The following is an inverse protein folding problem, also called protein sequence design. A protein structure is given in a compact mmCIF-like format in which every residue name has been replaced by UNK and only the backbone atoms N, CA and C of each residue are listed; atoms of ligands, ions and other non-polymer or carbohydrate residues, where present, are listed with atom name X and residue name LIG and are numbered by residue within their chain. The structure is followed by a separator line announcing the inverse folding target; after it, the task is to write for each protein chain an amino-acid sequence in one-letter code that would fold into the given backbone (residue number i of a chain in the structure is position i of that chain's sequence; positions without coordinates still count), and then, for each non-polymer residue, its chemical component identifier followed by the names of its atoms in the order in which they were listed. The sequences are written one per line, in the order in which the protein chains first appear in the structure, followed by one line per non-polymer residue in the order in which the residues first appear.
data_IF_128086830476
#
_entry.id   IF_128086830476
#
_cell.length_a   1.000
_cell.length_b   1.000
_cell.length_c   1.000
_cell.angle_alpha   90.00
_cell.angle_beta   90.00
_cell.angle_gamma   90.00
#
_symmetry.space_group_name_H-M   'P 1'
#
loop_
_entity.id
_entity.type
_entity.pdbx_description
1 polymer ?
#
# COMPACT_ATOMS: atom_id res chain seq x y z
N UNK A 1 13.29 24.07 10.94
CA UNK A 1 12.48 22.97 11.58
C UNK A 1 12.20 22.40 10.02
N UNK A 2 12.53 21.48 9.37
CA UNK A 2 12.16 20.55 8.20
C UNK A 2 10.62 19.85 8.21
N UNK A 3 10.00 20.56 7.01
CA UNK A 3 8.72 19.76 6.70
C UNK A 3 9.29 18.08 6.90
N UNK A 4 7.61 17.89 7.05
CA UNK A 4 7.43 16.34 6.86
C UNK A 4 7.83 16.05 5.09
N UNK A 5 8.22 14.57 5.14
CA UNK A 5 8.13 14.27 3.59
C UNK A 5 6.36 13.65 3.49
N UNK A 6 5.84 13.95 2.44
CA UNK A 6 4.59 13.47 2.08
C UNK A 6 4.47 12.54 1.48
N UNK A 7 4.24 11.35 1.02
CA UNK A 7 4.03 10.36 0.70
C UNK A 7 2.88 9.91 0.34
N UNK A 8 2.26 9.93 -1.30
CA UNK A 8 1.50 9.82 -1.61
C UNK A 8 1.13 8.25 -1.53
N UNK A 9 -0.02 7.51 -1.54
CA UNK A 9 -0.35 6.18 -1.18
C UNK A 9 -1.25 5.99 -2.10
N UNK A 10 -1.29 4.67 -2.84
CA UNK A 10 -2.35 4.46 -3.69
C UNK A 10 -2.25 2.52 -3.61
N UNK A 11 -3.63 1.92 -3.41
CA UNK A 11 -3.84 0.62 -3.69
C UNK A 11 -4.15 0.26 -4.77
N UNK A 12 -3.93 -0.84 -5.47
CA UNK A 12 -4.72 -1.52 -6.56
C UNK A 12 -5.22 -2.90 -5.94
N UNK A 13 -6.23 -3.35 -5.76
CA UNK A 13 -6.44 -4.81 -4.97
C UNK A 13 -6.88 -5.46 -6.37
N UNK A 14 -5.72 -6.35 -6.67
CA UNK A 14 -5.60 -7.26 -8.14
C UNK A 14 -6.74 -8.63 -7.65
N UNK A 15 -6.47 -9.27 -6.32
CA UNK A 15 -7.57 -10.05 -6.06
C UNK A 15 -7.93 -10.20 -4.72
N UNK A 16 -8.60 -10.51 -4.16
CA UNK A 16 -9.27 -11.39 -2.73
C UNK A 16 -9.10 -12.46 -2.37
N UNK A 17 -8.05 -13.29 -1.82
CA UNK A 17 -7.75 -14.50 -2.05
C UNK A 17 -8.99 -15.57 -1.24
N UNK A 18 -9.29 -14.95 0.07
CA UNK A 18 -9.32 -15.55 0.78
C UNK A 18 -10.09 -14.55 1.90
N UNK A 19 -11.17 -15.30 2.80
CA UNK A 19 -11.77 -14.78 3.54
C UNK A 19 -12.19 -15.72 5.05
N UNK A 20 -11.32 -15.91 6.27
CA UNK A 20 -11.59 -17.25 6.54
C UNK A 20 -12.22 -16.68 8.02
N UNK A 21 -13.41 -17.21 8.63
CA UNK A 21 -13.99 -16.78 9.99
C UNK A 21 -13.39 -17.92 10.94
N UNK A 22 -13.07 -18.72 10.81
CA UNK A 22 -11.91 -19.88 11.78
C UNK A 22 -10.74 -18.64 12.33
N UNK A 23 -10.10 -18.21 11.90
CA UNK A 23 -8.61 -17.77 11.76
C UNK A 23 -9.14 -16.35 11.66
N UNK A 24 -9.77 -15.51 11.49
CA UNK A 24 -10.72 -14.11 11.89
C UNK A 24 -9.73 -13.50 11.07
N UNK A 25 -9.45 -13.94 9.53
CA UNK A 25 -8.64 -13.23 8.97
C UNK A 25 -8.82 -13.07 6.79
N UNK A 26 -8.45 -12.31 6.23
CA UNK A 26 -8.57 -12.34 5.40
C UNK A 26 -7.40 -11.95 4.29
N UNK A 27 -7.18 -12.84 3.15
CA UNK A 27 -6.05 -12.39 2.34
C UNK A 27 -6.17 -11.84 0.90
N UNK A 28 -5.17 -11.05 0.96
CA UNK A 28 -5.78 -10.49 -0.53
C UNK A 28 -4.12 -9.78 -1.18
N UNK A 29 -4.08 -9.52 -2.94
CA UNK A 29 -3.14 -9.73 -3.25
C UNK A 29 -3.42 -7.89 -4.01
N UNK A 30 -2.12 -6.98 -3.28
CA UNK A 30 -2.34 -6.05 -3.80
C UNK A 30 -1.20 -4.87 -4.22
N UNK A 31 -1.05 -4.32 -5.74
CA UNK A 31 -0.27 -3.38 -5.96
C UNK A 31 -0.22 -2.46 -5.02
N UNK A 32 0.50 -1.83 -4.37
CA UNK A 32 1.05 -0.58 -3.75
C UNK A 32 1.89 0.34 -4.42
N UNK A 33 1.23 1.64 -4.51
CA UNK A 33 2.13 2.57 -5.15
C UNK A 33 2.63 3.53 -4.05
N UNK A 34 3.86 4.07 -3.98
CA UNK A 34 4.48 5.09 -2.78
C UNK A 34 4.61 6.48 -3.90
N UNK A 35 4.13 7.26 -3.94
CA UNK A 35 4.99 9.01 -4.42
C UNK A 35 5.86 9.28 -3.46
N UNK A 36 6.79 10.29 -3.61
CA UNK A 36 7.21 11.18 -2.90
C UNK A 36 8.33 11.89 -3.24
N UNK A 37 8.56 13.19 -3.09
CA UNK A 37 9.96 14.08 -3.85
C UNK A 37 10.99 13.77 -2.56
N UNK A 38 12.01 13.94 -3.28
CA UNK A 38 13.54 14.13 -2.88
C UNK A 38 14.33 15.29 -3.73
N UNK A 39 14.38 15.85 -2.88
CA UNK A 39 15.23 17.05 -4.05
C UNK A 39 16.77 16.36 -4.37
N UNK A 40 17.48 15.64 -3.58
CA UNK A 40 18.54 14.70 -3.36
C UNK A 40 19.04 14.24 -5.03
N UNK A 41 17.57 13.99 -5.19
CA UNK A 41 17.99 12.90 -6.56
C UNK A 41 17.25 13.22 -8.14
N UNK A 42 17.32 15.18 -7.97
CA UNK A 42 16.98 15.79 -8.58
C UNK A 42 18.05 15.70 -9.83
N UNK A 43 17.95 15.48 -11.93
CA UNK A 43 18.99 15.35 -11.97
C UNK A 43 18.84 16.37 -13.51
N UNK A 44 17.76 17.38 -13.73
CA UNK A 44 17.52 17.98 -15.04
C UNK A 44 18.79 18.51 -15.75
N UNK A 45 20.16 18.89 -15.31
CA UNK A 45 21.00 18.66 -16.12
C UNK A 45 22.06 17.59 -16.96
N UNK A 46 21.70 16.39 -15.91
CA UNK A 46 22.21 15.62 -16.36
C UNK A 46 22.15 14.55 -17.07
N UNK A 47 20.94 13.94 -17.80
CA UNK A 47 20.14 13.27 -18.31
C UNK A 47 18.91 13.62 -19.69
N UNK A 48 18.88 13.72 -20.36
CA UNK A 48 18.14 14.24 -21.67
C UNK A 48 16.76 13.11 -21.71
N UNK A 49 16.45 12.61 -20.11
CA UNK A 49 14.89 11.79 -19.92
C UNK A 49 14.61 12.09 -18.84
N UNK A 50 13.23 12.13 -19.08
CA UNK A 50 11.95 12.32 -18.67
C UNK A 50 11.66 11.57 -16.88
N UNK A 51 12.35 10.65 -16.84
CA UNK A 51 12.48 9.75 -15.52
C UNK A 51 13.30 8.36 -16.17
N UNK A 52 13.80 7.75 -14.94
CA UNK A 52 14.84 6.74 -15.07
C UNK A 52 14.21 5.58 -14.42
N UNK A 53 13.46 4.54 -15.29
CA UNK A 53 13.15 3.36 -14.54
C UNK A 53 14.56 2.98 -14.02
N UNK A 54 14.68 2.13 -12.64
CA UNK A 54 15.58 1.77 -12.09
C UNK A 54 15.39 0.34 -11.69
N UNK A 55 16.16 -0.50 -12.22
CA UNK A 55 16.72 -2.40 -11.77
C UNK A 55 16.19 -2.69 -10.27
N UNK A 56 15.40 -3.47 -9.77
CA UNK A 56 15.19 -3.26 -8.56
C UNK A 56 16.37 -3.70 -8.00
N UNK A 57 17.55 -4.08 -8.12
CA UNK A 57 19.03 -4.44 -7.07
C UNK A 57 19.04 -3.27 -6.60
N UNK A 58 19.15 -1.67 -7.49
CA UNK A 58 19.50 -0.53 -7.04
C UNK A 58 18.51 0.23 -6.08
N UNK A 59 17.36 -0.19 -6.20
CA UNK A 59 16.17 0.14 -4.86
C UNK A 59 17.01 0.34 -3.76
N UNK A 60 17.91 -0.99 -3.30
CA UNK A 60 18.64 -0.79 -1.73
C UNK A 60 19.37 0.25 -1.38
N UNK A 61 19.56 1.54 -2.85
CA UNK A 61 20.61 2.27 -2.92
C UNK A 61 19.62 3.42 -2.18
N UNK A 62 18.72 3.35 -2.28
CA UNK A 62 17.57 4.58 -1.83
C UNK A 62 16.68 4.41 -0.85
N UNK A 63 16.24 6.14 -0.41
CA UNK A 63 15.64 6.00 0.88
C UNK A 63 14.71 5.63 0.16
N UNK A 64 13.37 4.62 1.26
CA UNK A 64 12.28 4.07 0.90
C UNK A 64 11.02 4.69 2.04
N UNK A 65 10.15 4.91 2.23
CA UNK A 65 9.16 5.39 3.55
C UNK A 65 8.98 3.12 3.91
N UNK A 66 9.19 3.52 5.35
CA UNK A 66 8.66 2.42 5.73
C UNK A 66 7.27 1.98 6.27
N UNK A 67 6.68 1.84 5.09
CA UNK A 67 5.36 1.45 5.37
C UNK A 67 4.88 0.06 5.87
N UNK A 68 4.35 0.17 6.65
CA UNK A 68 3.93 -1.24 7.22
C UNK A 68 2.42 -1.20 7.91
N UNK A 69 1.88 -2.44 7.60
CA UNK A 69 0.57 -3.18 7.59
C UNK A 69 0.11 -3.49 9.15
N UNK A 70 -0.20 -2.63 10.18
CA UNK A 70 -0.52 -2.43 11.38
C UNK A 70 -1.31 -4.00 11.80
N UNK A 71 -2.38 -3.87 10.95
CA UNK A 71 -3.02 -6.15 11.27
C UNK A 71 -2.52 -6.94 10.52
N UNK A 72 -1.45 -6.62 9.61
CA UNK A 72 -0.82 -7.94 9.26
C UNK A 72 -0.57 -9.20 9.91
N UNK A 73 -0.89 -10.11 9.59
CA UNK A 73 -0.75 -11.33 10.39
C UNK A 73 0.84 -11.95 9.45
N UNK A 74 0.65 -12.20 8.12
CA UNK A 74 1.74 -12.82 7.01
C UNK A 74 1.93 -11.68 5.97
N UNK A 75 2.87 -11.84 5.32
CA UNK A 75 3.03 -10.84 3.86
C UNK A 75 4.12 -12.00 3.41
N UNK A 76 3.87 -11.33 1.67
CA UNK A 76 5.36 -11.77 1.10
C UNK A 76 4.86 -11.36 -0.20
N UNK A 77 6.28 -10.59 -0.44
CA UNK A 77 6.74 -10.31 -1.68
C UNK A 77 6.49 -11.21 -2.82
N UNK A 78 5.87 -10.96 -4.00
CA UNK A 78 6.24 -11.37 -5.10
C UNK A 78 7.74 -11.20 -5.77
N UNK A 79 8.53 -12.20 -6.32
CA UNK A 79 9.88 -12.32 -6.13
C UNK A 79 10.29 -13.09 -7.52
N UNK A 80 9.15 -13.97 -8.35
CA UNK A 80 9.46 -14.88 -9.37
C UNK A 80 8.69 -14.28 -10.44
N UNK A 81 9.42 -14.09 -11.56
CA UNK A 81 11.09 -14.28 -12.29
C UNK A 81 12.12 -13.43 -11.47
N UNK A 82 11.63 -12.21 -11.22
CA UNK A 82 12.17 -11.56 -10.08
C UNK A 82 11.50 -10.21 -9.73
N UNK A 83 11.76 -9.66 -8.33
CA UNK A 83 11.32 -9.05 -7.27
C UNK A 83 10.79 -8.14 -8.04
N UNK A 84 8.86 -8.25 -7.25
CA UNK A 84 8.00 -7.51 -8.78
C UNK A 84 7.98 -5.83 -7.65
N UNK A 85 9.41 -5.66 -7.68
CA UNK A 85 9.48 -4.04 -7.16
C UNK A 85 9.92 -3.16 -8.23
N UNK A 86 9.66 -1.61 -8.76
CA UNK A 86 9.81 -0.58 -9.41
C UNK A 86 9.84 0.61 -8.54
N UNK A 87 10.92 0.80 -9.30
CA UNK A 87 11.65 2.78 -8.60
C UNK A 87 11.66 3.56 -10.13
N UNK A 88 10.87 4.24 -9.86
CA UNK A 88 10.71 5.19 -10.80
C UNK A 88 11.13 6.80 -10.67
N UNK A 89 12.16 7.11 -11.49
CA UNK A 89 12.94 8.57 -10.53
C UNK A 89 12.47 9.32 -11.95
N UNK A 90 11.48 10.63 -11.65
CA UNK A 90 11.44 11.69 -12.10
C UNK A 90 12.36 12.90 -12.33
N UNK A 91 12.77 13.59 -13.22
CA UNK A 91 13.73 14.43 -13.39
C UNK A 91 13.64 16.10 -12.12
N UNK A 92 12.59 16.30 -11.89
CA UNK A 92 11.91 17.06 -10.47
C UNK A 92 12.38 16.69 -9.24
N UNK A 93 12.88 15.37 -9.27
CA UNK A 93 13.06 14.64 -7.94
C UNK A 93 11.63 13.97 -6.91
N UNK A 94 10.55 13.58 -8.24
CA UNK A 94 9.67 12.81 -7.67
C UNK A 94 9.94 11.14 -7.66
N UNK A 95 9.91 10.62 -6.66
CA UNK A 95 10.32 9.30 -6.69
C UNK A 95 8.66 8.33 -6.49
N UNK A 96 8.60 7.50 -7.39
CA UNK A 96 7.25 6.75 -7.81
C UNK A 96 7.69 5.28 -7.61
N UNK A 97 7.95 4.82 -6.23
CA UNK A 97 7.84 3.45 -5.91
C UNK A 97 6.49 2.29 -6.12
N UNK A 98 6.78 1.23 -7.00
CA UNK A 98 5.50 0.37 -6.46
C UNK A 98 6.18 -1.25 -6.08
N UNK A 99 5.12 -1.94 -5.57
CA UNK A 99 5.63 -2.92 -5.07
C UNK A 99 4.18 -3.98 -5.12
N UNK A 100 4.55 -5.13 -5.50
CA UNK A 100 3.22 -6.32 -5.05
C UNK A 100 3.59 -6.98 -4.18
N UNK A 101 2.80 -6.90 -3.28
CA UNK A 101 2.17 -7.92 -1.98
C UNK A 101 0.78 -8.71 -1.88
N UNK A 102 1.01 -10.09 -1.80
CA UNK A 102 0.72 -11.17 -0.85
C UNK A 102 0.05 -10.51 0.71
N UNK A 103 -0.87 -10.05 1.47
CA UNK A 103 -1.17 -9.53 2.36
C UNK A 103 -2.33 -10.75 3.10
N UNK A 104 -1.67 -11.29 4.42
CA UNK A 104 -3.08 -11.88 5.01
C UNK A 104 -3.35 -11.08 6.35
N UNK A 105 -3.79 -10.33 6.82
CA UNK A 105 -4.50 -9.19 7.64
C UNK A 105 -5.87 -9.61 8.39
N UNK A 106 -5.27 -9.46 9.94
CA UNK A 106 -6.46 -9.63 11.01
C UNK A 106 -7.80 -8.67 10.51
N UNK A 107 -9.07 -9.57 10.79
CA UNK A 107 -10.36 -8.98 10.39
C UNK A 107 -11.13 -9.61 11.79
N UNK A 108 -11.53 -8.64 12.49
CA UNK A 108 -13.04 -9.27 13.54
C UNK A 108 -14.19 -9.01 12.87
N UNK A 109 -14.35 -10.23 12.97
CA UNK A 109 -15.82 -10.41 12.07
C UNK A 109 -16.94 -11.15 13.33
N UNK A 110 -17.77 -9.89 12.73
CA UNK A 110 -19.13 -10.14 14.03
C UNK A 110 -20.18 -11.38 13.54
N UNK A 111 -20.22 -12.67 13.96
CA UNK A 111 -20.96 -14.04 13.16
C UNK A 111 -22.13 -14.07 13.53
N UNK A 112 -22.82 -12.84 14.73
CA UNK A 112 -23.78 -13.30 15.37
C UNK A 112 -25.14 -13.41 14.36
N UNK A 113 -24.67 -13.26 12.87
CA UNK A 113 -26.28 -13.78 12.02
C UNK A 113 -25.58 -14.48 11.07
N UNK A 114 -24.65 -15.32 11.06
CA UNK A 114 -24.23 -16.23 10.22
C UNK A 114 -25.29 -17.54 9.77
N UNK A 115 -25.23 -17.63 8.84
CA UNK A 115 -24.82 -16.76 7.57
C UNK A 115 -24.75 -15.99 6.67
N UNK A 116 -25.86 -15.07 7.00
CA UNK A 116 -26.74 -13.91 6.60
C UNK A 116 -26.36 -12.87 7.25
N UNK A 117 -24.89 -12.79 7.34
CA UNK A 117 -24.17 -11.63 8.25
C UNK A 117 -23.48 -10.82 6.95
N UNK A 118 -23.19 -9.32 7.40
CA UNK A 118 -21.72 -8.37 6.60
C UNK A 118 -20.60 -8.34 7.62
N UNK A 119 -19.36 -8.22 6.81
CA UNK A 119 -18.19 -8.05 7.65
C UNK A 119 -17.44 -7.05 6.60
N UNK A 120 -16.87 -6.22 8.02
CA UNK A 120 -16.06 -4.83 7.29
C UNK A 120 -14.66 -5.47 7.70
N UNK A 121 -13.89 -5.41 7.12
CA UNK A 121 -12.74 -5.67 7.27
C UNK A 121 -11.26 -4.78 6.27
N UNK A 122 -10.55 -4.01 7.72
CA UNK A 122 -9.93 -2.85 7.41
C UNK A 122 -8.83 -2.96 7.14
N UNK A 123 -8.03 -2.61 5.89
CA UNK A 123 -6.70 -2.82 5.61
C UNK A 123 -5.73 -1.49 6.23
N UNK A 124 -4.88 -1.62 7.54
CA UNK A 124 -4.28 -0.51 8.66
C UNK A 124 -2.95 -0.26 7.79
N UNK A 125 -2.42 1.05 7.20
CA UNK A 125 -1.50 1.65 7.28
C UNK A 125 -0.61 2.34 7.88
N UNK A 126 0.54 1.82 8.21
CA UNK A 126 1.34 3.47 9.48
C UNK A 126 3.02 3.36 8.90
N UNK A 127 3.44 4.21 9.05
CA UNK A 127 4.70 4.68 9.36
C UNK A 127 5.70 3.37 10.70
N UNK A 128 6.35 2.86 10.08
CA UNK A 128 7.28 2.15 11.64
C UNK A 128 7.75 2.80 12.25
N UNK A 129 8.68 3.44 12.07
CA UNK A 129 9.97 4.66 12.63
C UNK A 129 10.19 5.60 12.60
N UNK A 130 9.19 6.41 11.64
CA UNK A 130 9.09 7.88 11.46
C UNK A 130 7.81 8.54 12.31
N UNK A 131 7.45 9.79 12.61
CA UNK A 131 6.75 10.23 13.31
C UNK A 131 5.64 11.13 12.55
N UNK A 132 4.81 11.69 12.76
CA UNK A 132 3.90 12.50 11.37
C UNK A 132 4.59 13.69 11.43
N UNK A 133 5.74 14.31 12.08
CA UNK A 133 6.39 15.41 11.82
C UNK A 133 7.56 15.20 10.83
N UNK A 134 7.85 14.01 10.70
CA UNK A 134 8.75 13.44 9.83
C UNK A 134 8.36 13.09 8.71
N UNK A 135 7.26 12.28 8.65
CA UNK A 135 6.59 11.44 7.63
C UNK A 135 5.24 11.46 7.89
N UNK A 136 4.54 12.03 6.73
CA UNK A 136 3.11 11.55 6.60
C UNK A 136 2.58 10.89 5.39
N UNK A 137 1.99 9.68 5.54
CA UNK A 137 0.95 8.82 4.48
C UNK A 137 -0.70 10.12 4.14
N UNK A 138 -0.50 9.68 2.90
CA UNK A 138 -2.28 10.87 2.32
C UNK A 138 -2.63 9.49 1.33
N UNK A 139 -3.38 9.59 1.21
CA UNK A 139 -4.23 9.16 -0.43
C UNK A 139 -3.82 9.84 -1.29
N UNK A 140 -3.70 9.23 -2.73
CA UNK A 140 -3.39 9.97 -3.81
C UNK A 140 -4.33 10.38 -4.43
N UNK A 141 -4.50 11.73 -4.93
CA UNK A 141 -5.45 12.20 -5.35
C UNK A 141 -5.90 11.92 -6.86
N UNK A 142 -5.73 11.04 -7.47
CA UNK A 142 -6.34 11.09 -9.17
C UNK A 142 -6.75 9.38 -8.41
N UNK A 143 -6.06 8.58 -8.12
CA UNK A 143 -6.60 7.02 -8.18
C UNK A 143 -5.91 6.27 -6.35
N UNK A 144 -7.03 6.91 -5.26
CA UNK A 144 -6.26 6.14 -3.80
C UNK A 144 -6.51 4.60 -4.26
N UNK A 145 -7.53 4.15 -4.64
CA UNK A 145 -8.13 2.76 -4.57
C UNK A 145 -8.54 2.67 -5.91
N UNK A 146 -7.93 1.28 -5.68
CA UNK A 146 -8.73 0.88 -7.30
C UNK A 146 -8.29 -0.36 -7.47
N UNK A 147 -9.44 -1.31 -7.95
CA UNK A 147 -9.62 -2.50 -8.39
C UNK A 147 -9.60 -3.12 -9.50
N UNK A 148 -9.31 -4.39 -9.93
CA UNK A 148 -9.81 -5.15 -11.26
C UNK A 148 -10.91 -5.54 -11.30
N UNK A 149 -11.64 -5.75 -12.88
CA UNK A 149 -12.86 -5.21 -12.60
C UNK A 149 -13.22 -6.66 -12.22
N UNK A 150 -13.37 -7.82 -12.02
CA UNK A 150 -13.45 -8.67 -11.47
C UNK A 150 -13.09 -9.51 -10.48
N UNK A 151 -12.99 -9.27 -8.76
CA UNK A 151 -13.28 -9.82 -7.90
C UNK A 151 -14.03 -10.76 -7.52
N UNK A 152 -13.55 -11.64 -7.40
CA UNK A 152 -14.17 -13.71 -7.41
C UNK A 152 -13.99 -14.14 -6.31
N UNK A 153 -14.69 -13.87 -5.13
CA UNK A 153 -14.68 -14.75 -4.04
C UNK A 153 -15.79 -15.96 -3.82
N UNK A 154 -15.16 -17.10 -3.20
CA UNK A 154 -16.14 -18.57 -3.35
C UNK A 154 -17.41 -17.90 -2.37
N UNK A 155 -17.35 -17.46 -1.26
CA UNK A 155 -18.33 -17.41 -0.74
C UNK A 155 -18.97 -15.86 -0.29
N UNK A 156 -17.92 -14.76 -0.50
CA UNK A 156 -17.94 -13.34 -0.25
C UNK A 156 -18.77 -12.81 -1.38
N UNK A 157 -19.51 -11.76 -1.60
CA UNK A 157 -19.37 -10.52 -2.28
C UNK A 157 -19.23 -9.51 -1.61
N UNK A 158 -18.11 -8.57 -2.66
CA UNK A 158 -17.35 -7.58 -2.23
C UNK A 158 -18.42 -6.47 -2.65
N UNK A 159 -19.16 -5.96 -1.33
CA UNK A 159 -20.18 -4.97 -1.71
C UNK A 159 -19.58 -3.62 -1.81
N UNK A 160 -18.64 -2.88 -0.66
CA UNK A 160 -18.09 -1.59 -0.89
C UNK A 160 -16.95 -1.80 -0.15
N UNK A 161 -15.60 -0.79 -1.68
CA UNK A 161 -14.60 -0.51 -0.48
C UNK A 161 -14.60 1.29 -0.18
N UNK A 162 -13.92 1.40 0.55
CA UNK A 162 -13.96 2.96 1.44
C UNK A 162 -12.09 2.91 1.53
N UNK A 163 -11.94 4.28 1.62
CA UNK A 163 -10.64 4.44 2.68
C UNK A 163 -10.72 5.83 3.34
N UNK A 164 -10.13 6.28 4.52
CA UNK A 164 -9.62 6.73 5.66
C UNK A 164 -8.51 7.26 5.95
N UNK A 165 -8.33 8.88 5.99
CA UNK A 165 -7.01 8.97 6.90
C UNK A 165 -7.55 9.15 8.20
N UNK A 166 -6.21 8.28 8.75
CA UNK A 166 -6.50 8.33 10.21
C UNK A 166 -5.44 9.61 11.08
N UNK A 167 -5.97 10.69 11.51
CA UNK A 167 -5.22 11.47 11.98
C UNK A 167 -5.14 11.43 13.65
N UNK A 168 -5.82 10.37 14.28
CA UNK A 168 -5.27 9.66 15.44
C UNK A 168 -5.22 8.57 15.62
N UNK A 169 -4.37 8.03 16.54
CA UNK A 169 -4.55 6.89 17.02
C UNK A 169 -6.20 6.19 17.24
N UNK A 170 -7.00 6.69 17.47
CA UNK A 170 -8.22 7.07 18.20
C UNK A 170 -9.32 5.94 17.31
N UNK A 171 -9.15 6.54 15.81
CA UNK A 171 -10.00 6.50 14.81
C UNK A 171 -9.60 4.87 13.95
N UNK A 172 -9.11 3.99 14.72
CA UNK A 172 -8.08 2.84 14.18
C UNK A 172 -10.30 1.41 14.69
N UNK A 173 -10.73 2.00 15.77
CA UNK A 173 -11.82 1.70 15.82
C UNK A 173 -13.02 1.65 15.66
#
# INVERSE_FOLDING_TARGET
MSLPTLVNVSLQINALNSVNEQTMDFSINVLVTQSWYDFRLQFYELINADHLELDSKLIAKFWVPDLYFVNEKSSEFHDITVPNRLLHLYRDGRVVYKMRISLTATCLMQLHRFPMDQQTCSLLMKSFGFTNQSLQFRWSLDSPLTCLKQLEMSQFILARMDYKECQRMSDIN
#
